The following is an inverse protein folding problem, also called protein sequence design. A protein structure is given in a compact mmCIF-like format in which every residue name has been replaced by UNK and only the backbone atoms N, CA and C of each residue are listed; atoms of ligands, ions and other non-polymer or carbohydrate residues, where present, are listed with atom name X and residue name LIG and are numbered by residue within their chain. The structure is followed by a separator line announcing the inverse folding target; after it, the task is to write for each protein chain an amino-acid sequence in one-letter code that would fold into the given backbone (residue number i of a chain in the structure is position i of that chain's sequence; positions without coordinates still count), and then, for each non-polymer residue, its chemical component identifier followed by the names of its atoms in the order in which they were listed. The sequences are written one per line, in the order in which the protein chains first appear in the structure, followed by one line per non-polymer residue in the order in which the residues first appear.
data_IF_223713705008
#
_entry.id   IF_223713705008
#
_cell.length_a   1.000
_cell.length_b   1.000
_cell.length_c   1.000
_cell.angle_alpha   90.00
_cell.angle_beta   90.00
_cell.angle_gamma   90.00
#
_symmetry.space_group_name_H-M   'P 1'
#
loop_
_entity.id
_entity.type
_entity.pdbx_description
1 polymer ?
#
# COMPACT_ATOMS: atom_id res chain seq x y z
N UNK A 1 11.48 18.15 -9.59
CA UNK A 1 10.37 17.53 -10.98
C UNK A 1 10.00 17.75 -12.37
N UNK A 2 10.52 17.21 -13.55
CA UNK A 2 10.74 17.85 -13.99
C UNK A 2 9.49 17.60 -14.99
N UNK A 3 8.51 16.58 -15.34
CA UNK A 3 6.82 16.41 -15.13
C UNK A 3 6.75 14.89 -14.50
N UNK A 4 5.29 15.19 -14.24
CA UNK A 4 4.46 13.81 -13.74
C UNK A 4 5.56 12.65 -14.08
N UNK A 5 5.81 11.85 -13.00
CA UNK A 5 6.62 10.60 -13.17
C UNK A 5 8.19 10.87 -13.34
N UNK A 6 8.61 11.96 -13.84
CA UNK A 6 9.83 12.34 -14.31
C UNK A 6 11.10 13.24 -13.19
N UNK A 7 11.48 12.84 -12.41
CA UNK A 7 12.64 12.96 -11.84
C UNK A 7 14.23 13.58 -12.53
N UNK A 8 14.54 14.39 -12.07
CA UNK A 8 16.10 14.86 -12.21
C UNK A 8 16.62 14.90 -10.85
N UNK A 9 17.72 14.44 -10.68
CA UNK A 9 18.31 14.91 -9.65
C UNK A 9 20.48 14.69 -10.11
N UNK A 10 20.63 15.97 -9.29
CA UNK A 10 22.08 16.23 -9.92
C UNK A 10 23.04 15.34 -9.37
N UNK A 11 22.73 13.87 -8.58
CA UNK A 11 23.57 13.05 -8.03
C UNK A 11 24.79 12.61 -8.45
N UNK A 12 26.11 13.33 -8.10
CA UNK A 12 26.78 12.56 -8.91
C UNK A 12 27.93 12.15 -8.01
N UNK A 13 27.70 11.94 -6.73
CA UNK A 13 28.36 11.00 -5.75
C UNK A 13 27.94 9.80 -5.62
N UNK A 14 28.16 8.77 -5.32
CA UNK A 14 27.09 7.59 -4.80
C UNK A 14 26.14 7.44 -3.66
N UNK A 15 26.55 8.32 -3.10
CA UNK A 15 25.88 8.45 -1.56
C UNK A 15 24.69 8.90 -1.73
N UNK A 16 24.48 9.83 -2.89
CA UNK A 16 23.96 10.88 -3.41
C UNK A 16 22.90 9.77 -4.14
N UNK A 17 23.46 9.17 -5.13
CA UNK A 17 22.99 8.03 -5.96
C UNK A 17 21.55 7.53 -5.37
N UNK A 18 22.62 7.23 -4.28
CA UNK A 18 21.93 5.53 -3.12
C UNK A 18 20.12 6.61 -2.52
N UNK A 19 20.30 8.05 -2.08
CA UNK A 19 19.48 8.38 -1.32
C UNK A 19 18.69 8.81 -2.17
N UNK A 20 18.96 8.87 -3.83
CA UNK A 20 17.81 9.26 -4.57
C UNK A 20 17.11 8.06 -5.02
N UNK A 21 17.83 7.25 -5.22
CA UNK A 21 17.23 5.82 -5.82
C UNK A 21 16.57 5.36 -4.67
N UNK A 22 16.53 5.57 -3.21
CA UNK A 22 15.96 4.68 -2.08
C UNK A 22 14.91 6.08 -2.07
N UNK A 23 14.93 7.38 -2.42
CA UNK A 23 13.36 8.13 -2.30
C UNK A 23 12.57 7.48 -3.23
N UNK A 24 13.11 7.16 -4.32
CA UNK A 24 12.86 6.54 -6.05
C UNK A 24 11.84 5.19 -5.56
N UNK A 25 12.49 4.13 -4.70
CA UNK A 25 11.53 3.24 -4.15
C UNK A 25 10.91 3.97 -2.96
N UNK A 26 10.96 4.31 -2.57
CA UNK A 26 10.01 4.51 -1.34
C UNK A 26 8.69 5.29 -1.98
N UNK A 27 8.75 5.76 -3.34
CA UNK A 27 7.53 6.41 -4.32
C UNK A 27 7.04 5.59 -5.40
N UNK A 28 7.87 4.06 -5.87
CA UNK A 28 7.84 3.88 -6.73
C UNK A 28 7.52 2.36 -6.72
N UNK A 29 8.23 1.69 -5.66
CA UNK A 29 8.37 0.48 -5.09
C UNK A 29 9.62 0.33 -6.52
N UNK A 30 9.32 -0.90 -6.64
CA UNK A 30 10.25 -1.73 -7.90
C UNK A 30 9.91 -1.41 -9.24
N UNK A 31 9.38 -0.34 -9.40
CA UNK A 31 9.08 0.08 -10.54
C UNK A 31 9.68 1.51 -11.67
N UNK A 32 10.82 1.66 -10.68
CA UNK A 32 11.77 2.51 -11.44
C UNK A 32 13.28 1.95 -12.84
N UNK A 33 12.71 3.11 -13.53
CA UNK A 33 13.63 3.24 -14.91
C UNK A 33 14.81 4.73 -14.48
N UNK A 34 15.91 4.34 -14.81
CA UNK A 34 16.97 5.27 -14.21
C UNK A 34 17.74 5.49 -15.67
N UNK A 35 17.91 6.28 -15.92
CA UNK A 35 18.83 6.87 -17.01
C UNK A 35 20.37 7.47 -16.46
N UNK A 36 21.31 7.03 -16.61
CA UNK A 36 22.13 7.31 -16.03
C UNK A 36 23.46 8.25 -16.79
N UNK A 37 23.42 9.56 -16.48
CA UNK A 37 24.44 9.91 -17.06
C UNK A 37 25.94 10.21 -16.04
N UNK A 38 26.66 9.60 -16.38
CA UNK A 38 27.69 9.97 -15.66
C UNK A 38 28.76 11.40 -15.69
N UNK A 39 29.43 11.64 -14.63
CA UNK A 39 30.05 12.96 -15.02
C UNK A 39 31.24 13.11 -15.81
N UNK A 40 32.52 13.30 -15.08
CA UNK A 40 33.69 12.97 -15.92
C UNK A 40 34.25 11.64 -15.92
N UNK A 41 34.79 11.35 -17.11
CA UNK A 41 35.34 9.92 -16.55
C UNK A 41 36.34 9.86 -16.16
N UNK A 42 37.30 10.63 -15.28
CA UNK A 42 38.36 10.60 -13.84
C UNK A 42 37.46 10.22 -12.88
N UNK A 43 36.25 11.00 -13.07
CA UNK A 43 35.37 10.67 -11.37
C UNK A 43 34.75 9.18 -11.69
N UNK A 44 34.52 8.86 -12.62
CA UNK A 44 33.78 7.44 -12.32
C UNK A 44 34.53 6.19 -12.51
N UNK A 45 35.88 6.24 -12.53
CA UNK A 45 37.02 5.49 -12.12
C UNK A 45 37.18 5.76 -10.87
N UNK A 46 37.69 6.93 -9.83
CA UNK A 46 37.09 6.98 -8.63
C UNK A 46 35.80 5.61 -8.09
N UNK A 47 34.61 6.22 -8.72
CA UNK A 47 33.44 5.47 -8.25
C UNK A 47 33.54 3.73 -8.40
N UNK A 48 34.02 3.34 -9.58
CA UNK A 48 34.31 1.96 -10.46
C UNK A 48 34.07 0.99 -9.68
N UNK A 49 34.24 0.84 -8.22
CA UNK A 49 33.61 -0.23 -7.62
C UNK A 49 32.32 -0.11 -6.87
N UNK A 50 32.11 1.17 -6.77
CA UNK A 50 30.65 1.53 -6.20
C UNK A 50 29.65 1.27 -7.09
N UNK A 51 29.91 1.44 -8.68
CA UNK A 51 29.05 1.37 -9.60
C UNK A 51 28.94 0.26 -10.03
N UNK A 52 29.25 -1.19 -9.63
CA UNK A 52 28.56 -2.42 -9.56
C UNK A 52 27.17 -2.46 -8.73
N UNK A 53 26.91 -2.48 -7.58
CA UNK A 53 26.13 -2.34 -6.97
C UNK A 53 25.29 -1.35 -6.86
N UNK A 54 24.98 0.36 -7.64
CA UNK A 54 25.32 1.22 -7.24
C UNK A 54 23.08 1.28 -7.90
N UNK A 55 23.25 0.54 -8.36
CA UNK A 55 21.29 0.59 -9.63
C UNK A 55 21.02 -0.92 -9.37
N UNK A 56 21.55 -1.56 -8.02
CA UNK A 56 20.52 -2.81 -7.93
C UNK A 56 19.51 -2.31 -7.32
N UNK A 57 17.99 -3.11 -7.75
CA UNK A 57 16.83 -2.92 -7.67
C UNK A 57 16.08 -2.36 -8.58
N UNK A 58 16.78 -1.74 -9.49
CA UNK A 58 16.16 -0.42 -10.51
C UNK A 58 15.46 -1.52 -11.72
N UNK A 59 14.35 -1.52 -11.93
CA UNK A 59 13.33 -2.07 -12.89
C UNK A 59 14.29 -2.25 -14.20
N UNK A 60 14.74 -0.97 -14.98
CA UNK A 60 15.34 -0.75 -16.29
C UNK A 60 16.50 0.48 -16.20
N UNK A 61 17.68 -0.14 -16.36
CA UNK A 61 18.99 0.81 -16.46
C UNK A 61 19.29 1.24 -18.25
N UNK A 62 19.12 2.96 -18.30
CA UNK A 62 20.05 3.29 -19.65
C UNK A 62 20.85 4.12 -18.95
N UNK A 63 22.74 3.73 -19.70
CA UNK A 63 23.60 3.70 -19.06
C UNK A 63 23.97 5.25 -20.45
N UNK A 64 24.04 6.25 -20.59
CA UNK A 64 24.40 7.35 -21.62
C UNK A 64 25.50 7.85 -21.41
N UNK A 65 26.23 8.02 -22.41
CA UNK A 65 27.64 8.58 -22.90
C UNK A 65 27.90 9.52 -21.44
N UNK A 66 28.92 9.60 -21.02
CA UNK A 66 29.07 10.97 -19.96
C UNK A 66 30.11 12.06 -20.40
N UNK A 67 29.57 13.18 -19.79
CA UNK A 67 29.99 14.64 -20.60
C UNK A 67 31.91 14.65 -19.97
N UNK A 68 32.57 14.46 -21.36
CA UNK A 68 33.73 14.92 -21.28
C UNK A 68 34.63 16.11 -21.28
N UNK A 69 35.14 16.69 -19.92
CA UNK A 69 35.67 18.15 -20.13
C UNK A 69 37.00 17.84 -18.82
N UNK A 70 38.24 17.89 -19.88
CA UNK A 70 39.33 17.98 -19.13
C UNK A 70 39.55 17.13 -18.47
N UNK A 71 39.77 15.61 -19.11
CA UNK A 71 40.10 14.54 -18.80
C UNK A 71 41.39 14.18 -18.65
N UNK A 72 42.21 13.07 -17.89
CA UNK A 72 43.44 12.24 -17.52
C UNK A 72 43.56 11.35 -18.76
N UNK A 73 44.52 11.89 -19.78
CA UNK A 73 44.71 10.57 -20.82
C UNK A 73 45.22 9.62 -20.15
N UNK A 74 45.85 9.22 -19.67
CA UNK A 74 46.39 8.25 -18.88
C UNK A 74 45.38 6.77 -18.67
N UNK A 75 43.85 7.98 -18.60
CA UNK A 75 42.75 6.97 -18.38
C UNK A 75 41.85 6.26 -19.49
N UNK A 76 41.40 4.99 -18.86
CA UNK A 76 40.63 4.46 -19.94
C UNK A 76 39.36 4.83 -19.61
N UNK A 77 38.71 4.90 -21.05
CA UNK A 77 37.35 6.08 -21.33
C UNK A 77 36.19 5.10 -20.97
N UNK A 78 35.52 5.48 -20.26
CA UNK A 78 34.39 4.34 -19.47
C UNK A 78 33.20 4.52 -20.02
N UNK A 79 32.87 4.34 -21.42
CA UNK A 79 31.91 4.21 -22.04
C UNK A 79 30.69 3.85 -21.37
N UNK A 80 29.20 3.68 -22.50
CA UNK A 80 28.20 2.99 -21.35
C UNK A 80 28.28 1.60 -20.99
N UNK A 81 29.24 0.99 -22.46
CA UNK A 81 29.32 -0.36 -22.21
C UNK A 81 30.24 -1.13 -21.81
N UNK A 82 31.52 -0.77 -21.22
CA UNK A 82 32.26 -0.70 -20.04
C UNK A 82 31.73 -0.60 -19.05
N UNK A 83 31.16 0.47 -18.87
CA UNK A 83 29.89 0.55 -17.45
C UNK A 83 29.17 -0.30 -17.12
N UNK A 84 28.29 -1.37 -17.98
CA UNK A 84 27.61 -2.07 -18.05
C UNK A 84 28.48 -3.82 -17.24
N UNK A 85 29.87 -3.81 -18.23
CA UNK A 85 30.55 -4.83 -17.68
C UNK A 85 30.70 -4.58 -16.47
N UNK A 86 30.87 -3.11 -15.43
CA UNK A 86 31.64 -3.44 -14.30
C UNK A 86 29.91 -3.62 -13.19
N UNK A 87 28.86 -3.61 -13.73
CA UNK A 87 27.06 -3.95 -12.98
C UNK A 87 27.36 -5.50 -12.67
N UNK A 88 26.79 -5.78 -10.97
CA UNK A 88 26.09 -6.60 -11.04
C UNK A 88 25.24 -7.84 -11.66
N UNK A 89 25.18 -8.73 -11.98
CA UNK A 89 24.28 -9.98 -12.32
C UNK A 89 22.77 -9.37 -12.24
N UNK A 90 22.72 -9.02 -11.05
CA UNK A 90 21.43 -8.62 -10.80
C UNK A 90 20.94 -7.30 -11.67
N UNK A 91 22.15 -6.17 -11.90
CA UNK A 91 21.55 -5.23 -12.67
C UNK A 91 21.61 -5.02 -14.09
N UNK A 92 22.60 -6.09 -14.57
CA UNK A 92 23.14 -6.05 -16.33
C UNK A 92 21.83 -7.20 -16.89
N UNK A 93 21.11 -8.04 -16.22
CA UNK A 93 19.96 -8.42 -16.93
C UNK A 93 18.72 -7.15 -17.54
N UNK A 94 18.88 -6.27 -16.97
CA UNK A 94 17.99 -5.32 -17.32
C UNK A 94 18.45 -3.32 -17.55
N UNK A 95 19.12 -3.97 -18.03
CA UNK A 95 20.83 -2.64 -18.08
C UNK A 95 20.64 -2.78 -19.65
N UNK A 96 20.90 -1.32 -20.09
CA UNK A 96 21.03 -0.79 -21.64
C UNK A 96 22.15 0.19 -22.00
N UNK A 97 23.01 0.35 -22.82
CA UNK A 97 23.69 1.30 -23.16
C UNK A 97 22.82 2.27 -23.92
N UNK A 98 22.35 3.23 -24.52
CA UNK A 98 21.75 4.28 -25.09
C UNK A 98 22.70 5.31 -25.39
N UNK A 99 21.55 6.43 -26.39
CA UNK A 99 21.93 7.70 -26.82
C UNK A 99 20.95 8.27 -25.99
N UNK A 100 21.58 9.97 -25.46
CA UNK A 100 20.63 10.56 -24.87
C UNK A 100 19.84 11.54 -25.95
N UNK A 101 18.88 10.97 -26.37
CA UNK A 101 18.32 11.08 -28.12
C UNK A 101 16.74 11.27 -27.78
N UNK A 102 15.88 10.79 -29.07
CA UNK A 102 14.35 10.61 -29.18
C UNK A 102 13.98 9.12 -29.34
N UNK A 103 15.12 8.28 -29.90
CA UNK A 103 14.95 7.30 -29.50
C UNK A 103 14.84 6.77 -28.15
N UNK A 104 15.69 7.13 -27.59
CA UNK A 104 15.28 6.44 -25.71
C UNK A 104 14.20 6.98 -25.46
N UNK A 105 13.72 8.63 -25.44
CA UNK A 105 12.27 9.08 -25.39
C UNK A 105 11.40 8.07 -25.82
N UNK A 106 11.49 7.61 -27.08
CA UNK A 106 10.23 6.94 -27.52
C UNK A 106 10.52 5.38 -26.97
N UNK A 107 11.36 4.66 -26.76
CA UNK A 107 11.69 3.13 -25.94
C UNK A 107 11.07 3.94 -24.51
N UNK A 108 10.81 4.46 -23.65
CA UNK A 108 11.12 4.81 -22.30
C UNK A 108 9.40 4.73 -21.99
N UNK A 109 8.90 5.84 -22.93
CA UNK A 109 7.47 5.77 -23.27
C UNK A 109 6.83 4.91 -23.67
N UNK A 110 7.67 4.07 -24.32
CA UNK A 110 6.70 2.50 -24.87
C UNK A 110 6.48 1.80 -23.56
N UNK A 111 7.51 1.39 -22.95
CA UNK A 111 7.71 0.80 -21.62
C UNK A 111 6.33 1.39 -20.60
N UNK A 112 6.26 2.69 -20.85
CA UNK A 112 5.43 3.62 -19.76
C UNK A 112 4.21 3.33 -20.32
N UNK A 113 3.81 3.31 -21.68
CA UNK A 113 2.42 2.94 -22.80
C UNK A 113 1.90 1.26 -22.19
N UNK A 114 3.13 0.40 -21.23
CA UNK A 114 2.49 -0.98 -20.79
C UNK A 114 1.33 -0.61 -19.47
N UNK A 115 1.22 0.59 -19.23
CA UNK A 115 0.43 0.74 -18.31
C UNK A 115 -1.17 -0.26 -18.75
N UNK A 116 -0.99 -0.75 -17.30
CA UNK A 116 -2.08 -1.81 -16.81
C UNK A 116 -2.88 -1.92 -15.67
N UNK A 117 -3.75 -1.79 -15.57
CA UNK A 117 -5.04 -0.70 -14.18
C UNK A 117 -6.24 -1.57 -14.67
N UNK A 118 -6.55 -2.36 -13.46
CA UNK A 118 -7.87 -2.81 -13.10
C UNK A 118 -8.96 -1.85 -12.56
N UNK A 119 -9.56 -1.57 -13.42
CA UNK A 119 -11.31 -0.19 -13.36
C UNK A 119 -12.23 -1.00 -12.91
N UNK A 120 -13.25 -0.89 -11.84
CA UNK A 120 -14.43 -0.71 -11.46
C UNK A 120 -15.03 -0.26 -12.39
N UNK A 121 -16.21 -0.74 -13.04
CA UNK A 121 -17.20 0.34 -13.86
C UNK A 121 -18.52 -0.57 -13.33
N UNK A 122 -19.42 0.53 -13.08
CA UNK A 122 -20.95 0.61 -12.66
C UNK A 122 -22.22 0.53 -13.41
N UNK A 123 -22.74 -0.09 -13.87
CA UNK A 123 -23.39 0.22 -15.49
C UNK A 123 -25.34 0.12 -14.57
N UNK A 124 -25.60 1.32 -14.32
CA UNK A 124 -27.05 1.49 -13.93
C UNK A 124 -27.86 1.37 -14.56
N UNK A 125 -28.77 -0.18 -14.71
CA UNK A 125 -29.67 -0.42 -15.16
C UNK A 125 -31.48 -0.28 -15.25
N UNK A 126 -32.27 -0.41 -15.72
CA UNK A 126 -33.21 -0.26 -14.97
C UNK A 126 -34.13 -1.57 -13.91
N UNK A 127 -32.98 -2.45 -14.34
CA UNK A 127 -33.18 -3.61 -13.10
C UNK A 127 -31.71 -3.49 -11.77
N UNK A 128 -31.35 -4.48 -11.84
CA UNK A 128 -29.87 -4.64 -10.99
C UNK A 128 -29.01 -3.91 -11.54
N UNK A 129 -28.29 -3.14 -10.49
CA UNK A 129 -27.14 -2.53 -11.58
C UNK A 129 -25.76 -3.61 -11.23
N UNK A 130 -24.88 -3.58 -12.40
CA UNK A 130 -23.93 -4.30 -13.24
C UNK A 130 -22.70 -4.04 -12.31
N UNK A 131 -22.07 -4.20 -12.14
CA UNK A 131 -20.33 -4.38 -11.62
C UNK A 131 -19.37 -4.84 -12.31
N UNK A 132 -18.65 -4.42 -12.82
CA UNK A 132 -17.41 -5.07 -13.76
C UNK A 132 -16.34 -4.36 -13.72
N UNK A 133 -14.85 -5.74 -13.60
CA UNK A 133 -13.44 -5.33 -13.68
C UNK A 133 -13.36 -5.09 -15.09
N UNK A 134 -12.18 -4.01 -15.51
CA UNK A 134 -12.04 -4.11 -16.94
C UNK A 134 -10.49 -3.67 -16.91
N UNK A 135 -9.26 -4.09 -17.43
CA UNK A 135 -8.62 -3.85 -17.53
C UNK A 135 -8.24 -2.62 -18.71
N UNK A 136 -7.66 -1.63 -18.02
CA UNK A 136 -7.17 -0.68 -18.87
C UNK A 136 -5.94 -0.98 -19.55
N UNK A 137 -5.24 -0.68 -20.87
CA UNK A 137 -4.28 -0.59 -20.95
C UNK A 137 -3.26 0.42 -21.51
N UNK A 138 -2.44 1.64 -21.21
CA UNK A 138 -2.32 2.49 -22.16
C UNK A 138 -3.57 3.86 -22.44
N UNK A 139 -2.82 4.32 -23.46
CA UNK A 139 -3.91 5.50 -22.93
C UNK A 139 -5.38 5.40 -23.76
N UNK A 140 -5.56 4.76 -24.05
CA UNK A 140 -7.51 4.00 -24.51
C UNK A 140 -7.61 3.02 -24.55
N UNK A 141 -8.89 1.91 -23.90
CA UNK A 141 -9.41 1.03 -23.71
C UNK A 141 -10.67 0.88 -24.04
N UNK A 142 -10.59 -0.23 -25.44
CA UNK A 142 -12.34 -0.43 -25.36
C UNK A 142 -12.54 -1.76 -24.92
N UNK A 143 -14.26 -1.70 -24.29
CA UNK A 143 -14.53 -2.45 -23.09
C UNK A 143 -15.93 -2.79 -23.43
N UNK A 144 -16.34 -4.13 -23.21
CA UNK A 144 -17.75 -4.52 -23.58
C UNK A 144 -18.07 -4.89 -21.91
N UNK A 145 -19.30 -4.85 -21.61
CA UNK A 145 -20.12 -4.72 -20.42
C UNK A 145 -21.69 -5.61 -20.70
N UNK A 146 -21.78 -6.83 -20.94
CA UNK A 146 -23.11 -7.42 -21.49
C UNK A 146 -23.91 -6.65 -19.71
N UNK A 147 -25.51 -6.24 -20.41
CA UNK A 147 -26.32 -6.13 -19.15
C UNK A 147 -27.66 -6.71 -19.64
N UNK A 148 -27.98 -7.15 -18.35
CA UNK A 148 -29.41 -8.23 -17.97
C UNK A 148 -30.65 -6.90 -18.10
N UNK A 149 -30.34 -5.65 -18.89
CA UNK A 149 -31.42 -4.65 -18.92
C UNK A 149 -31.75 -3.62 -19.60
N UNK A 150 -31.66 -2.77 -19.73
CA UNK A 150 -31.75 -1.36 -20.71
C UNK A 150 -30.87 -0.44 -19.19
N UNK A 151 -29.84 -0.02 -19.98
CA UNK A 151 -28.72 0.88 -19.04
C UNK A 151 -29.88 2.27 -19.29
N UNK A 152 -29.91 3.02 -18.19
CA UNK A 152 -30.54 4.15 -17.66
C UNK A 152 -29.19 5.43 -18.63
N UNK A 153 -29.59 6.52 -19.28
CA UNK A 153 -29.12 6.99 -19.99
C UNK A 153 -28.34 7.87 -18.77
N UNK A 154 -26.64 8.07 -19.11
CA UNK A 154 -25.85 8.51 -18.08
C UNK A 154 -25.65 7.60 -16.77
N UNK A 155 -26.21 6.21 -16.73
CA UNK A 155 -26.14 5.16 -15.79
C UNK A 155 -24.71 4.42 -15.54
N UNK A 156 -23.69 5.04 -16.65
CA UNK A 156 -22.15 4.53 -16.12
C UNK A 156 -21.56 5.44 -15.57
N UNK A 157 -20.80 4.41 -14.32
CA UNK A 157 -20.24 5.26 -13.29
C UNK A 157 -18.50 4.44 -13.17
N UNK A 158 -17.49 5.06 -13.86
CA UNK A 158 -15.96 4.75 -13.77
C UNK A 158 -15.69 4.85 -12.40
N UNK A 159 -15.23 3.78 -11.82
CA UNK A 159 -14.63 3.86 -10.73
C UNK A 159 -15.76 3.77 -9.51
N UNK A 160 -16.83 3.71 -9.03
CA UNK A 160 -17.92 3.92 -8.60
C UNK A 160 -17.37 3.65 -6.89
N UNK A 161 -16.59 3.51 -6.51
CA UNK A 161 -15.60 3.47 -5.29
C UNK A 161 -14.76 4.63 -4.83
N UNK A 162 -14.31 5.17 -5.88
CA UNK A 162 -13.46 6.19 -6.31
C UNK A 162 -12.00 5.84 -6.14
N UNK A 163 -11.38 4.77 -6.49
CA UNK A 163 -10.36 3.76 -6.26
C UNK A 163 -8.90 4.43 -6.99
N UNK A 164 -9.44 4.82 -8.17
CA UNK A 164 -8.63 5.07 -9.33
C UNK A 164 -7.94 6.20 -9.73
N UNK A 165 -8.77 7.51 -9.68
CA UNK A 165 -8.67 8.86 -9.97
C UNK A 165 -8.61 10.12 -9.04
N UNK A 166 -7.94 9.63 -7.78
CA UNK A 166 -7.93 10.83 -7.24
C UNK A 166 -6.29 10.77 -6.58
N UNK A 167 -5.60 10.62 -6.25
CA UNK A 167 -5.04 11.69 -4.96
C UNK A 167 -5.74 11.68 -3.71
N UNK A 168 -6.54 11.34 -2.82
CA UNK A 168 -7.30 12.17 -2.84
C UNK A 168 -5.98 11.59 -0.92
N UNK A 169 -6.63 12.63 0.40
CA UNK A 169 -5.67 12.78 1.25
C UNK A 169 -6.60 11.02 2.14
N UNK A 170 -7.88 10.89 1.48
CA UNK A 170 -8.69 9.82 2.16
C UNK A 170 -7.88 8.28 2.06
N UNK A 171 -7.64 8.18 0.49
CA UNK A 171 -7.11 7.09 -0.27
C UNK A 171 -5.43 6.63 0.24
N UNK A 172 -4.60 7.65 0.30
CA UNK A 172 -3.76 7.49 0.61
C UNK A 172 -3.58 7.36 2.30
N UNK A 173 -4.00 7.98 3.04
CA UNK A 173 -4.47 7.60 4.37
C UNK A 173 -4.13 5.78 4.89
N UNK A 174 -5.27 5.71 3.56
CA UNK A 174 -5.82 4.17 3.52
C UNK A 174 -4.64 3.37 3.35
N UNK A 175 -3.80 3.69 2.43
CA UNK A 175 -2.72 3.22 1.99
C UNK A 175 -1.48 3.06 3.07
N UNK A 176 -1.25 3.97 3.51
CA UNK A 176 -0.32 4.35 4.40
C UNK A 176 -0.91 3.42 5.81
N UNK A 177 -2.13 2.87 6.39
CA UNK A 177 -2.78 2.23 6.64
C UNK A 177 -2.86 0.70 6.74
N UNK A 178 -2.95 0.50 5.38
CA UNK A 178 -2.61 -0.55 5.42
C UNK A 178 -1.63 -1.70 5.14
N UNK A 179 -0.18 -0.69 4.93
CA UNK A 179 1.30 -0.52 5.18
C UNK A 179 1.21 -0.77 6.19
N UNK A 180 0.75 0.05 7.11
CA UNK A 180 1.06 -0.58 8.85
C UNK A 180 0.73 -1.92 9.30
N UNK A 181 -0.75 -2.06 8.86
CA UNK A 181 -1.28 -3.69 9.29
C UNK A 181 -0.28 -4.55 8.12
N UNK A 182 -0.18 -4.67 7.30
CA UNK A 182 1.29 -5.75 7.02
C UNK A 182 2.53 -5.66 8.10
N UNK A 183 2.81 -4.86 8.22
CA UNK A 183 4.15 -4.78 9.23
C UNK A 183 3.56 -5.63 10.45
N UNK A 184 2.52 -4.80 10.75
CA UNK A 184 1.99 -5.65 12.12
C UNK A 184 1.39 -7.27 12.14
N UNK A 185 1.28 -7.25 10.95
CA UNK A 185 0.71 -9.04 10.87
C UNK A 185 2.20 -9.80 10.64
N UNK A 186 2.98 -9.39 10.17
CA UNK A 186 4.88 -9.81 10.26
C UNK A 186 5.38 -9.36 11.73
N UNK A 187 4.89 -8.63 12.79
CA UNK A 187 5.53 -8.87 14.48
C UNK A 187 6.09 -7.50 14.15
N UNK A 188 6.11 -6.21 13.40
CA UNK A 188 7.00 -5.48 13.09
C UNK A 188 6.20 -4.25 13.55
N UNK A 189 5.67 -4.23 15.10
CA UNK A 189 5.06 -3.42 15.71
C UNK A 189 5.61 -1.84 15.50
N UNK A 190 6.94 -1.82 15.35
CA UNK A 190 7.57 -0.49 15.61
C UNK A 190 7.71 -0.16 14.24
N UNK A 191 7.69 -0.63 13.18
CA UNK A 191 7.52 -0.05 11.95
C UNK A 191 6.15 0.74 11.35
N UNK A 192 5.08 -0.42 11.91
CA UNK A 192 3.76 -0.36 12.10
C UNK A 192 3.24 0.81 12.71
N UNK A 193 3.94 1.22 13.70
CA UNK A 193 3.41 2.40 14.28
C UNK A 193 4.20 3.80 14.07
N UNK A 194 5.24 4.08 12.90
CA UNK A 194 5.96 4.94 12.34
C UNK A 194 4.42 5.28 10.79
N UNK A 195 4.43 3.88 10.24
CA UNK A 195 3.25 4.47 9.59
C UNK A 195 2.10 4.55 9.76
N UNK A 196 1.68 4.36 10.81
CA UNK A 196 0.04 4.72 11.60
C UNK A 196 0.14 6.20 12.05
N UNK A 197 1.30 6.93 12.60
CA UNK A 197 1.65 7.93 12.84
C UNK A 197 1.71 8.89 11.03
N UNK A 198 2.36 8.72 10.10
CA UNK A 198 2.09 9.17 8.84
C UNK A 198 1.03 8.88 8.30
N UNK A 199 0.31 8.49 8.24
CA UNK A 199 -1.47 8.37 8.33
C UNK A 199 -2.15 9.69 9.37
N UNK A 200 -1.89 9.69 10.26
CA UNK A 200 -2.41 10.71 11.29
C UNK A 200 -1.53 11.96 10.86
N UNK A 201 -0.47 12.37 10.19
CA UNK A 201 0.13 13.50 9.84
C UNK A 201 -0.50 14.22 8.77
N UNK A 202 -1.51 13.27 7.87
CA UNK A 202 -2.43 13.38 6.65
C UNK A 202 -3.88 13.93 7.71
N UNK A 203 -4.41 12.68 8.14
CA UNK A 203 -5.64 13.06 8.69
C UNK A 203 -5.66 12.80 9.98
N UNK A 204 -5.49 13.70 10.95
CA UNK A 204 -5.26 13.65 12.33
C UNK A 204 -6.58 12.41 13.49
N UNK A 205 -7.87 12.99 12.77
CA UNK A 205 -8.90 12.45 12.95
C UNK A 205 -9.48 11.37 13.02
N UNK A 206 -7.99 10.25 11.81
CA UNK A 206 -8.60 9.07 11.04
C UNK A 206 -8.77 7.82 12.36
N UNK A 207 -9.59 7.57 12.69
CA UNK A 207 -10.47 6.19 13.94
C UNK A 207 -9.74 5.11 13.50
N UNK A 208 -9.41 4.74 12.56
CA UNK A 208 -8.44 3.46 11.80
C UNK A 208 -7.45 3.39 12.66
N UNK A 209 -6.17 4.64 11.74
CA UNK A 209 -5.56 4.69 12.34
C UNK A 209 -4.66 4.70 13.54
N UNK A 210 -5.89 5.43 13.91
CA UNK A 210 -5.72 5.48 15.86
C UNK A 210 -5.96 3.90 16.56
N UNK A 211 -6.78 3.50 16.01
CA UNK A 211 -7.32 2.34 16.43
C UNK A 211 -6.43 1.10 15.82
N UNK A 212 -5.70 0.86 15.14
CA UNK A 212 -4.85 0.36 14.87
C UNK A 212 -2.93 0.65 15.52
N UNK A 213 -2.96 1.59 15.68
CA UNK A 213 -1.30 2.10 16.29
C UNK A 213 -2.09 1.80 17.68
N UNK A 214 -3.31 1.69 18.50
CA UNK A 214 -3.47 1.32 19.82
C UNK A 214 -3.05 -0.33 19.87
N UNK A 215 -3.81 -0.83 18.74
CA UNK A 215 -4.20 -2.35 18.97
C UNK A 215 -2.51 -3.19 18.78
N UNK A 216 -1.52 -1.98 18.14
CA UNK A 216 0.03 -2.49 17.89
C UNK A 216 0.58 -1.89 19.34
N UNK A 217 0.42 -1.19 20.10
CA UNK A 217 1.06 -0.74 21.13
C UNK A 217 0.35 -1.85 22.74
N UNK A 218 -1.01 -2.21 22.02
CA UNK A 218 -1.77 -3.34 23.47
C UNK A 218 -1.03 -4.60 23.17
N UNK A 219 -0.69 -5.23 21.91
CA UNK A 219 0.45 -6.48 21.32
C UNK A 219 2.19 -6.30 22.46
N UNK A 220 2.53 -4.78 22.21
CA UNK A 220 3.68 -4.61 22.90
C UNK A 220 3.09 -4.52 24.15
N UNK A 221 2.49 -4.63 25.18
CA UNK A 221 2.17 -4.30 26.09
C UNK A 221 2.39 -3.46 26.97
N UNK A 222 2.14 -1.87 26.06
CA UNK A 222 2.11 -0.54 26.41
C UNK A 222 0.82 -0.13 26.72
N UNK A 223 -0.38 -0.66 27.63
CA UNK A 223 -1.11 -0.71 28.17
C UNK A 223 -1.76 0.81 28.41
N UNK A 224 -1.11 2.08 28.53
CA UNK A 224 -1.31 3.19 29.07
C UNK A 224 -1.62 3.98 27.84
N UNK A 225 -0.73 3.68 26.94
CA UNK A 225 -0.39 4.27 25.69
C UNK A 225 -1.62 3.84 24.74
N UNK A 226 -1.58 2.64 24.87
CA UNK A 226 -3.03 1.94 23.74
C UNK A 226 -4.02 2.55 24.58
N UNK A 227 -4.81 2.04 25.41
CA UNK A 227 -5.51 2.64 25.86
C UNK A 227 -6.12 4.37 25.39
N UNK A 228 -4.90 5.62 25.45
CA UNK A 228 -5.20 7.07 25.10
C UNK A 228 -5.36 6.63 23.73
N UNK A 229 -4.96 5.84 22.71
CA UNK A 229 -4.99 5.93 21.53
C UNK A 229 -6.24 5.18 20.78
N UNK A 230 -6.55 4.63 21.78
CA UNK A 230 -8.12 3.86 21.39
C UNK A 230 -9.07 4.96 21.83
N UNK A 231 -8.82 5.97 22.93
CA UNK A 231 -9.74 7.30 23.17
C UNK A 231 -9.88 8.27 21.91
N UNK A 232 -8.47 8.14 21.80
CA UNK A 232 -8.23 9.26 20.25
C UNK A 232 -9.26 8.36 19.44
N UNK A 233 -9.42 7.36 18.46
CA UNK A 233 -10.08 6.75 18.16
C UNK A 233 -11.30 6.57 18.11
N UNK A 234 -11.87 6.67 19.10
CA UNK A 234 -13.47 7.37 19.82
C UNK A 234 -13.66 8.48 19.67
N UNK A 235 -12.55 9.54 19.30
CA UNK A 235 -12.95 10.95 19.06
C UNK A 235 -12.63 11.28 17.56
N UNK A 236 -12.19 10.26 16.83
CA UNK A 236 -12.09 11.07 15.61
C UNK A 236 -13.36 10.86 14.66
N UNK A 237 -12.73 9.99 13.00
CA UNK A 237 -14.03 10.19 12.30
C UNK A 237 -14.80 9.15 12.63
N UNK A 238 -14.65 7.84 13.34
CA UNK A 238 -15.47 6.50 13.48
C UNK A 238 -15.53 5.99 11.96
N UNK A 239 -14.50 6.05 11.07
CA UNK A 239 -14.45 5.54 9.70
C UNK A 239 -13.09 4.22 9.89
N UNK A 240 -13.82 2.96 9.54
CA UNK A 240 -15.28 2.72 9.30
C UNK A 240 -15.61 2.68 10.89
N UNK A 241 -17.14 2.45 10.75
CA UNK A 241 -17.70 2.39 12.28
C UNK A 241 -17.66 1.23 13.06
N UNK A 242 -17.37 -0.12 13.44
CA UNK A 242 -16.87 -0.86 13.78
C UNK A 242 -15.61 -0.44 14.98
N UNK A 243 -14.73 0.85 14.48
CA UNK A 243 -13.90 1.07 15.28
C UNK A 243 -14.46 1.73 16.50
N UNK A 244 -15.06 1.81 17.09
CA UNK A 244 -16.31 2.38 18.09
C UNK A 244 -16.60 1.26 19.09
N UNK A 245 -16.94 0.51 18.39
CA UNK A 245 -17.46 -1.04 19.28
C UNK A 245 -16.16 -1.53 19.72
N UNK A 246 -15.39 -1.90 18.68
CA UNK A 246 -14.12 -2.39 19.45
C UNK A 246 -13.04 -1.68 20.31
N UNK A 247 -13.14 0.02 19.56
CA UNK A 247 -11.83 0.84 20.74
C UNK A 247 -12.71 0.40 22.21
N UNK A 248 -13.80 0.58 22.36
CA UNK A 248 -14.61 0.11 24.04
C UNK A 248 -14.06 -1.37 24.56
N UNK A 249 -14.30 -2.45 23.42
CA UNK A 249 -13.41 -3.56 24.01
C UNK A 249 -12.39 -3.91 24.45
N UNK A 250 -11.26 -3.13 23.54
CA UNK A 250 -10.18 -3.31 24.06
C UNK A 250 -9.54 -2.33 25.00
N UNK A 251 -9.93 -1.25 25.60
CA UNK A 251 -10.09 -0.62 26.54
C UNK A 251 -10.60 -1.00 27.60
N UNK A 252 -12.10 -2.14 27.81
CA UNK A 252 -12.12 -2.91 28.57
C UNK A 252 -11.13 -4.08 28.53
N UNK A 253 -10.40 -4.16 27.97
CA UNK A 253 -9.50 -5.70 28.17
C UNK A 253 -8.45 -4.89 28.84
N UNK A 254 -7.92 -3.97 28.08
CA UNK A 254 -6.59 -2.87 29.43
C UNK A 254 -7.10 -2.57 30.59
N UNK A 255 -8.21 -2.32 30.75
CA UNK A 255 -9.14 -1.80 32.31
C UNK A 255 -8.68 -3.67 33.42
N UNK A 256 -8.87 -4.49 32.52
CA UNK A 256 -8.85 -5.85 33.21
C UNK A 256 -7.54 -6.16 33.59
N UNK A 257 -6.51 -6.06 32.32
CA UNK A 257 -5.33 -6.48 32.83
C UNK A 257 -4.69 -5.78 33.87
N UNK A 258 -4.83 -4.40 34.01
CA UNK A 258 -4.88 -3.05 34.97
C UNK A 258 -5.51 -3.61 36.53
N UNK A 259 -6.35 -4.34 36.70
CA UNK A 259 -7.06 -4.46 37.68
C UNK A 259 -8.59 -3.83 38.36
N UNK A 260 -8.61 -3.03 37.20
CA UNK A 260 -9.95 -1.80 37.23
C UNK A 260 -10.94 -2.44 36.60
N UNK A 261 -11.50 -3.50 37.11
CA UNK A 261 -12.71 -4.40 36.84
C UNK A 261 -13.64 -3.70 36.75
N UNK A 262 -14.18 -2.84 37.76
CA UNK A 262 -15.48 -1.84 37.58
C UNK A 262 -15.39 -1.10 36.14
N UNK A 263 -14.48 -0.29 35.83
CA UNK A 263 -14.12 0.59 34.61
C UNK A 263 -14.22 -0.36 33.33
N UNK A 264 -13.53 -1.22 33.47
CA UNK A 264 -13.58 -2.40 32.36
C UNK A 264 -15.17 -2.85 32.03
N UNK A 265 -16.13 -3.27 33.50
CA UNK A 265 -17.20 -3.63 32.86
C UNK A 265 -18.04 -2.24 32.18
N UNK A 266 -18.13 -1.20 32.83
CA UNK A 266 -18.45 -0.62 32.33
C UNK A 266 -18.18 -0.08 30.73
N UNK A 267 -16.94 0.04 30.55
CA UNK A 267 -16.41 -0.29 28.97
C UNK A 267 -16.98 -0.79 27.47
N UNK A 268 -17.68 -2.52 28.52
CA UNK A 268 -17.42 -3.51 27.37
C UNK A 268 -19.81 -3.27 27.49
N UNK A 269 -19.99 -2.33 28.46
CA UNK A 269 -21.25 -1.98 28.34
C UNK A 269 -21.83 -0.85 26.97
N UNK A 270 -20.81 0.21 27.21
CA UNK A 270 -20.70 0.87 26.20
C UNK A 270 -20.35 0.04 24.95
N UNK A 271 -19.51 -1.06 24.79
CA UNK A 271 -19.34 -1.57 23.66
C UNK A 271 -20.69 -2.12 23.36
N UNK A 272 -21.66 -2.83 24.28
CA UNK A 272 -23.20 -3.53 23.90
C UNK A 272 -23.90 -2.22 23.38
N UNK A 273 -23.91 -1.09 23.49
CA UNK A 273 -24.64 -0.04 23.40
C UNK A 273 -24.84 0.59 22.31
N UNK A 274 -23.54 0.23 21.39
CA UNK A 274 -23.27 0.13 19.97
C UNK A 274 -24.05 -0.43 19.19
N UNK A 275 -24.73 -1.58 19.72
CA UNK A 275 -25.01 -2.80 19.39
C UNK A 275 -24.51 -3.41 17.49
N UNK A 276 -23.59 -3.06 17.37
CA UNK A 276 -22.46 -3.36 16.27
C UNK A 276 -22.09 -4.51 16.67
N UNK A 277 -22.13 -5.26 15.73
CA UNK A 277 -21.60 -7.27 16.02
C UNK A 277 -20.83 -7.68 15.34
N UNK A 278 -20.43 -6.94 14.17
CA UNK A 278 -19.11 -6.78 13.09
C UNK A 278 -17.49 -7.57 13.88
N UNK A 279 -18.01 -9.17 13.23
CA UNK A 279 -17.02 -10.00 14.05
C UNK A 279 -17.22 -10.70 15.32
N UNK A 280 -18.50 -10.13 15.53
CA UNK A 280 -18.78 -10.76 17.22
C UNK A 280 -18.19 -10.06 18.58
N UNK A 281 -18.36 -8.82 17.87
CA UNK A 281 -17.74 -7.79 19.03
C UNK A 281 -18.48 -8.06 20.14
N UNK A 282 -20.11 -8.16 20.51
CA UNK A 282 -20.97 -8.04 20.64
C UNK A 282 -21.07 -9.12 22.01
N UNK A 283 -20.74 -10.67 21.32
CA UNK A 283 -20.54 -11.93 22.17
C UNK A 283 -19.03 -11.61 22.60
N UNK A 284 -18.36 -10.93 22.45
CA UNK A 284 -16.56 -10.86 23.23
C UNK A 284 -16.93 -10.12 24.27
N UNK A 285 -17.78 -8.52 23.93
CA UNK A 285 -18.38 -7.82 24.99
C UNK A 285 -18.99 -8.74 26.36
N UNK A 286 -20.14 -9.56 26.21
CA UNK A 286 -20.97 -9.76 26.66
C UNK A 286 -19.81 -11.13 27.54
N UNK A 287 -18.83 -12.11 27.14
CA UNK A 287 -17.90 -12.86 27.49
C UNK A 287 -17.23 -11.56 28.45
N UNK A 288 -16.54 -11.01 28.08
CA UNK A 288 -15.51 -9.98 29.11
C UNK A 288 -16.31 -9.10 30.04
N UNK A 289 -17.86 -9.12 30.43
CA UNK A 289 -18.38 -8.58 31.33
C UNK A 289 -18.78 -9.58 32.46
N UNK A 290 -18.75 -11.11 32.12
CA UNK A 290 -19.12 -11.69 32.66
C UNK A 290 -17.49 -12.41 33.53
N UNK A 291 -16.63 -12.44 32.03
CA UNK A 291 -15.20 -13.36 32.91
C UNK A 291 -14.31 -11.99 32.34
N UNK A 292 -13.25 -11.64 33.40
CA UNK A 292 -12.29 -11.07 32.92
C UNK A 292 -11.04 -11.14 32.39
N UNK A 293 -10.88 -10.36 31.11
CA UNK A 293 -9.96 -10.83 30.46
C UNK A 293 -8.32 -10.81 31.13
N UNK A 294 -7.54 -11.90 30.52
CA UNK A 294 -6.35 -12.35 31.46
C UNK A 294 -6.27 -13.12 32.67
N UNK A 295 -7.64 -13.79 33.23
CA UNK A 295 -8.31 -15.08 34.00
C UNK A 295 -7.58 -15.65 34.11
N UNK A 296 -7.38 -16.51 32.86
CA UNK A 296 -6.75 -17.95 32.63
C UNK A 296 -5.32 -17.69 32.89
N UNK A 297 -4.27 -18.55 33.29
CA UNK A 297 -3.41 -18.47 33.38
C UNK A 297 -2.92 -19.61 32.24
N UNK A 298 -3.46 -18.94 31.01
CA UNK A 298 -2.18 -20.18 29.81
C UNK A 298 -3.60 -20.14 28.67
N UNK A 299 -2.96 -18.71 28.03
CA UNK A 299 -2.90 -18.99 26.36
C UNK A 299 -1.60 -18.20 25.87
N UNK A 300 -1.18 -19.09 25.05
CA UNK A 300 0.23 -18.61 24.31
C UNK A 300 -0.03 -16.94 23.31
N UNK A 301 1.09 -16.36 23.45
CA UNK A 301 0.91 -15.54 22.51
C UNK A 301 0.99 -15.95 21.29
N UNK A 302 0.31 -16.24 20.78
CA UNK A 302 0.48 -16.62 18.73
C UNK A 302 -0.69 -16.69 18.04
N UNK A 303 -1.43 -15.52 17.88
CA UNK A 303 -1.98 -15.09 17.04
C UNK A 303 -1.89 -13.82 15.93
N UNK A 304 -1.19 -13.46 15.23
CA UNK A 304 -0.48 -12.00 14.62
C UNK A 304 -2.18 -11.72 13.86
N UNK A 305 -2.66 -10.41 13.90
CA UNK A 305 -4.13 -9.97 13.63
C UNK A 305 -4.36 -10.38 12.37
N UNK A 306 -5.13 -11.52 11.96
CA UNK A 306 -5.71 -11.64 10.84
C UNK A 306 -7.27 -12.16 11.04
N UNK A 307 -8.02 -11.21 11.91
CA UNK A 307 -9.18 -11.42 12.04
C UNK A 307 -9.76 -9.84 12.12
N UNK A 308 -9.46 -9.38 10.66
CA UNK A 308 -10.07 -7.76 10.04
C UNK A 308 -11.40 -8.79 9.60
N UNK A 309 -12.60 -7.78 9.63
CA UNK A 309 -13.58 -7.88 9.16
C UNK A 309 -13.12 -8.08 7.25
N UNK A 310 -13.63 -9.49 6.32
CA UNK A 310 -13.50 -8.55 5.30
C UNK A 310 -13.86 -7.37 5.03
N UNK A 311 -13.44 -6.67 3.85
CA UNK A 311 -14.07 -5.14 3.16
C UNK A 311 -15.11 -5.88 3.35
N UNK A 312 -17.21 -5.31 3.34
CA UNK A 312 -18.42 -6.06 2.61
C UNK A 312 -18.17 -7.06 1.59
N UNK A 313 -17.99 -8.20 1.21
CA UNK A 313 -18.13 -8.79 -0.04
C UNK A 313 -19.54 -8.27 -0.84
N UNK A 314 -19.38 -7.78 -1.91
CA UNK A 314 -20.85 -7.46 -2.32
C UNK A 314 -21.36 -8.93 -2.54
N UNK A 315 -22.58 -9.07 -1.95
CA UNK A 315 -23.13 -10.41 -1.76
C UNK A 315 -23.10 -10.77 -3.33
N UNK A 316 -23.03 -12.52 -2.69
CA UNK A 316 -23.90 -13.40 -3.76
C UNK A 316 -23.75 -13.38 -4.91
N UNK A 317 -22.95 -14.19 -5.48
CA UNK A 317 -23.41 -15.31 -6.40
C UNK A 317 -22.90 -16.29 -6.63
N UNK A 318 -23.62 -17.83 -6.34
CA UNK A 318 -23.44 -18.90 -6.51
C UNK A 318 -22.78 -19.48 -7.84
N UNK A 319 -21.75 -20.62 -7.78
CA UNK A 319 -21.27 -21.14 -8.73
C UNK A 319 -22.28 -21.72 -9.87
N UNK A 320 -22.85 -21.71 -10.61
CA UNK A 320 -23.44 -22.21 -11.63
C UNK A 320 -22.98 -23.66 -11.81
N UNK A 321 -23.34 -24.04 -11.27
CA UNK A 321 -22.89 -26.16 -11.36
C UNK A 321 -23.87 -26.27 -12.36
N UNK A 322 -23.43 -26.66 -13.93
CA UNK A 322 -23.35 -27.42 -14.84
C UNK A 322 -25.03 -28.54 -14.35
N UNK A 323 -25.97 -27.89 -14.66
CA UNK A 323 -26.68 -29.28 -14.83
C UNK A 323 -27.63 -29.11 -16.45
N UNK A 324 -27.08 -30.34 -16.94
CA UNK A 324 -27.52 -30.45 -18.43
C UNK A 324 -29.14 -30.79 -18.79
N UNK A 325 -29.44 -29.73 -19.29
CA UNK A 325 -30.89 -30.00 -19.82
C UNK A 325 -31.10 -30.85 -20.49
N UNK A 326 -31.75 -32.03 -20.38
CA UNK A 326 -32.42 -33.47 -20.97
C UNK A 326 -33.49 -32.53 -21.78
N UNK A 327 -33.45 -32.81 -23.50
CA UNK A 327 -34.66 -32.52 -24.15
C UNK A 327 -35.77 -33.19 -23.91
N UNK A 328 -37.26 -32.80 -25.06
CA UNK A 328 -38.04 -33.41 -25.11
C UNK A 328 -39.24 -32.40 -23.88
N UNK A 329 -40.47 -32.06 -24.49
CA UNK A 329 -41.60 -32.59 -26.00
C UNK A 329 -41.71 -31.30 -26.36
#
# INVERSE_FOLDING_TARGET
QLAPNLYTDYAHTPAKIRGALQMAHETADDNIVVIYEGLHNTRQHFIKDELAKLFDGVKQLYVVPSYLAREDPKLELLTPEKILDLLSNSTKGHAAAAQLNDDLAGKIRQELDTFRMPVEIKVDTEGNPEIKKILVTGTSSEFKIDTFGRPKPNGITVDPNNNLLKSSPRLRVRAIVARGENLAAMGKYFEANQEYRRALDIQPTNSLAHFRMAEAMFYQKNYQAAANEFRAALGGDLDPKWTEVWSHIYIGKIYDVLGQRERAVNEYTLAQHTKDDTVGAQQEAARYMQKPYGSDAATPAAAAPSQTPPPPTSGDQGEPALKKRTESK
#
